data_IF_917408510355
#
_entry.id   IF_917408510355
#
_cell.length_a   1.000
_cell.length_b   1.000
_cell.length_c   1.000
_cell.angle_alpha   90.00
_cell.angle_beta   90.00
_cell.angle_gamma   90.00
#
_symmetry.space_group_name_H-M   'P 1'
#
loop_
_entity.id
_entity.type
_entity.pdbx_description
1 polymer ?
#
# COMPACT_ATOMS: atom_id res chain seq x y z
N UNK A 1 17.61 -13.82 -11.58
CA UNK A 1 17.31 -15.15 -10.70
C UNK A 1 16.83 -13.95 -9.28
N UNK A 2 15.52 -13.12 -9.05
CA UNK A 2 15.34 -12.17 -7.96
C UNK A 2 15.24 -12.92 -6.89
N UNK A 3 16.26 -12.75 -5.84
CA UNK A 3 16.49 -12.78 -4.57
C UNK A 3 14.73 -12.94 -3.95
N UNK A 4 14.25 -14.18 -3.31
CA UNK A 4 13.57 -13.77 -2.09
C UNK A 4 13.79 -12.81 -1.13
N UNK A 5 13.62 -11.82 -0.86
CA UNK A 5 14.34 -11.14 0.00
C UNK A 5 12.67 -11.46 0.91
N UNK A 6 12.84 -12.66 2.06
CA UNK A 6 12.26 -12.76 3.29
C UNK A 6 12.38 -11.34 3.97
N UNK A 7 11.54 -11.25 4.63
CA UNK A 7 10.95 -10.09 5.69
C UNK A 7 9.96 -9.21 5.36
N UNK A 8 8.85 -9.26 6.10
CA UNK A 8 7.86 -8.14 6.38
C UNK A 8 8.87 -7.17 6.38
N UNK A 9 7.94 -5.80 5.67
CA UNK A 9 8.46 -4.11 5.54
C UNK A 9 7.46 -3.46 6.69
N UNK A 10 7.59 -3.18 8.25
CA UNK A 10 6.99 -2.12 8.25
C UNK A 10 7.26 -0.88 8.06
N UNK A 11 6.54 -0.74 7.40
CA UNK A 11 6.63 1.29 7.18
C UNK A 11 5.26 2.02 7.49
N UNK A 12 5.74 3.21 8.04
CA UNK A 12 5.07 3.96 8.48
C UNK A 12 4.70 5.16 7.28
N UNK A 13 3.15 5.54 7.07
CA UNK A 13 2.78 6.22 5.98
C UNK A 13 3.17 7.57 6.47
N UNK A 14 3.27 7.97 7.60
CA UNK A 14 3.81 9.33 8.18
C UNK A 14 4.67 9.98 7.29
N UNK A 15 5.66 8.94 7.02
CA UNK A 15 6.82 9.25 5.96
C UNK A 15 6.51 9.45 5.21
N UNK A 16 5.14 9.22 4.28
CA UNK A 16 5.03 10.04 3.28
C UNK A 16 3.91 11.42 3.18
N UNK A 17 3.76 12.18 4.28
CA UNK A 17 2.67 12.83 4.74
C UNK A 17 3.03 13.89 5.13
N UNK A 18 2.94 15.21 4.75
CA UNK A 18 3.62 16.28 5.65
C UNK A 18 2.71 16.64 6.93
N UNK A 19 3.33 17.94 7.48
CA UNK A 19 2.35 18.16 8.80
C UNK A 19 0.88 18.19 9.03
N UNK A 20 0.58 18.07 7.48
CA UNK A 20 -1.31 18.24 7.58
C UNK A 20 -1.67 17.17 7.59
N UNK A 21 -0.94 16.01 7.24
CA UNK A 21 -1.25 14.79 6.99
C UNK A 21 -1.79 14.75 4.89
N UNK A 22 -1.34 15.65 4.56
CA UNK A 22 -1.54 15.57 2.89
C UNK A 22 -0.40 15.13 2.38
N UNK A 23 -0.15 14.44 1.15
CA UNK A 23 0.69 14.02 0.24
C UNK A 23 1.62 15.29 -0.17
N UNK A 24 2.66 15.94 -0.15
CA UNK A 24 3.24 17.23 -0.41
C UNK A 24 3.34 16.90 -1.70
N UNK A 25 4.04 18.22 -2.44
CA UNK A 25 3.89 18.48 -3.81
C UNK A 25 5.47 18.02 -4.37
N UNK A 26 5.74 17.15 -5.11
CA UNK A 26 7.04 17.34 -5.64
C UNK A 26 7.60 15.95 -4.89
N UNK A 27 7.11 14.91 -4.40
CA UNK A 27 7.65 13.88 -4.37
C UNK A 27 8.05 13.13 -5.75
N UNK A 28 9.27 12.27 -5.05
CA UNK A 28 9.72 11.07 -6.38
C UNK A 28 8.44 10.00 -6.89
N UNK A 29 8.30 9.73 -7.74
CA UNK A 29 7.43 8.80 -8.40
C UNK A 29 7.29 7.28 -7.17
N UNK A 30 8.48 6.99 -6.58
CA UNK A 30 8.27 5.67 -6.19
C UNK A 30 7.50 6.12 -4.69
N UNK A 31 8.11 7.41 -3.99
CA UNK A 31 7.72 7.54 -3.05
C UNK A 31 5.81 7.91 -2.86
N UNK A 32 6.10 9.19 -4.22
CA UNK A 32 4.29 9.37 -4.64
C UNK A 32 3.02 7.66 -4.49
N UNK A 33 3.79 6.45 -5.62
CA UNK A 33 3.27 5.89 -5.42
C UNK A 33 3.20 4.64 -4.44
N UNK A 34 3.80 5.08 -3.12
CA UNK A 34 3.86 4.02 -2.32
C UNK A 34 2.75 5.16 -1.38
N UNK A 35 2.95 6.11 -1.21
CA UNK A 35 1.59 6.91 -0.39
C UNK A 35 0.35 6.65 -1.14
N UNK A 36 0.46 6.78 -2.44
CA UNK A 36 -0.98 6.49 -2.82
C UNK A 36 -1.24 5.12 -2.59
N UNK A 37 -0.67 4.13 -2.80
CA UNK A 37 -1.01 2.65 -2.04
C UNK A 37 -1.25 2.43 -0.44
N UNK A 38 -0.88 3.31 -0.07
CA UNK A 38 -0.68 3.16 1.39
C UNK A 38 -2.49 3.83 2.13
N UNK A 39 -2.34 4.93 1.36
CA UNK A 39 -3.46 5.11 1.20
C UNK A 39 -4.96 4.79 1.03
N UNK A 40 -5.01 3.97 -0.03
CA UNK A 40 -5.57 2.91 -0.71
C UNK A 40 -6.31 2.32 0.14
N UNK A 41 -5.32 1.28 1.07
CA UNK A 41 -5.30 0.06 2.29
C UNK A 41 -6.31 1.03 3.20
N UNK A 42 -5.65 2.10 3.78
CA UNK A 42 -6.26 2.70 4.79
C UNK A 42 -7.71 3.69 4.97
N UNK A 43 -7.74 3.78 3.28
CA UNK A 43 -9.01 4.32 2.89
C UNK A 43 -10.45 3.37 2.79
N UNK A 44 -9.95 2.02 1.99
CA UNK A 44 -10.72 0.93 2.52
C UNK A 44 -11.21 0.52 3.89
N UNK A 45 -9.71 0.27 4.72
CA UNK A 45 -10.29 -0.40 5.55
C UNK A 45 -11.31 0.48 6.77
N UNK A 46 -10.98 1.83 6.55
CA UNK A 46 -11.65 3.21 7.39
C UNK A 46 -13.15 3.27 7.02
N UNK A 47 -13.26 2.91 5.24
CA UNK A 47 -14.54 3.28 4.99
C UNK A 47 -15.81 2.44 5.44
N UNK A 48 -15.50 1.26 6.21
CA UNK A 48 -16.49 0.62 7.30
C UNK A 48 -17.09 -0.44 6.30
N UNK A 49 -16.34 -0.97 5.25
CA UNK A 49 -16.53 -2.09 5.04
C UNK A 49 -16.43 -3.39 5.90
N UNK A 50 -17.22 -4.29 6.09
CA UNK A 50 -17.38 -5.17 7.01
C UNK A 50 -16.05 -6.11 7.80
N UNK A 51 -16.03 -5.61 9.31
CA UNK A 51 -14.70 -6.35 9.53
C UNK A 51 -14.81 -8.09 9.33
N UNK A 52 -15.75 -8.55 8.88
CA UNK A 52 -15.66 -9.92 8.35
C UNK A 52 -15.09 -10.23 7.30
N UNK A 53 -14.86 -9.57 6.17
CA UNK A 53 -14.63 -9.35 4.91
C UNK A 53 -13.06 -8.95 4.72
N UNK A 54 -11.69 -9.65 4.99
CA UNK A 54 -10.73 -9.10 4.60
C UNK A 54 -10.06 -8.82 3.79
N UNK A 55 -10.82 -9.21 2.29
CA UNK A 55 -10.09 -9.13 1.15
C UNK A 55 -10.64 -7.51 0.52
N UNK A 56 -9.48 -6.62 0.08
CA UNK A 56 -9.87 -5.27 -0.22
C UNK A 56 -9.94 -5.54 -1.47
N UNK A 57 -10.35 -4.39 -2.07
CA UNK A 57 -10.41 -3.54 -3.53
C UNK A 57 -8.61 -3.28 -4.38
N UNK A 58 -8.04 -3.63 -3.11
CA UNK A 58 -6.57 -2.73 -3.44
C UNK A 58 -5.34 -3.78 -4.41
N UNK A 59 -5.01 -3.48 -5.44
CA UNK A 59 -4.59 -4.20 -6.29
C UNK A 59 -2.88 -4.39 -5.70
N UNK A 60 -2.58 -5.76 -5.70
CA UNK A 60 -1.26 -5.75 -5.06
C UNK A 60 0.21 -5.47 -5.67
N UNK A 61 0.67 -4.82 -5.12
CA UNK A 61 2.07 -3.72 -5.37
C UNK A 61 2.76 -4.37 -6.39
N UNK A 62 3.23 -5.43 -6.00
CA UNK A 62 4.25 -6.34 -6.19
C UNK A 62 4.61 -6.82 -7.25
N UNK A 63 5.76 -6.62 -7.99
CA UNK A 63 6.16 -6.77 -9.38
C UNK A 63 7.11 -8.09 -9.56
N UNK A 64 6.97 -9.91 -9.65
CA UNK A 64 8.49 -9.95 -9.26
C UNK A 64 8.65 -10.58 -10.77
N UNK A 65 9.37 -10.13 -11.20
CA UNK A 65 10.39 -10.93 -12.35
C UNK A 65 9.52 -10.11 -13.43
N UNK A 66 9.28 -8.70 -13.20
CA UNK A 66 8.41 -7.53 -13.75
C UNK A 66 6.63 -7.72 -14.37
N UNK A 67 6.74 -8.78 -13.84
CA UNK A 67 4.82 -8.95 -13.88
C UNK A 67 4.26 -9.00 -12.20
N UNK A 68 3.69 -7.82 -12.90
CA UNK A 68 2.90 -7.27 -11.88
C UNK A 68 1.27 -8.29 -10.91
N UNK A 69 1.41 -8.55 -10.19
CA UNK A 69 0.97 -9.33 -9.51
C UNK A 69 -0.71 -9.29 -9.50
N UNK A 70 -1.22 -10.32 -9.88
CA UNK A 70 -2.97 -10.54 -10.48
C UNK A 70 -3.91 -10.37 -9.24
N UNK A 71 -3.08 -10.05 -7.42
CA UNK A 71 -4.02 -10.50 -6.61
C UNK A 71 -4.29 -8.78 -6.12
N UNK A 72 -5.29 -9.52 -5.01
CA UNK A 72 -5.44 -7.87 -4.15
C UNK A 72 -4.94 -7.94 -2.80
N UNK A 73 -4.72 -6.90 -1.85
CA UNK A 73 -4.36 -6.94 -0.85
C UNK A 73 -5.29 -7.39 -0.23
N UNK A 74 -5.00 -8.29 1.29
CA UNK A 74 -5.55 -8.82 2.76
C UNK A 74 -5.21 -7.60 3.80
N UNK A 75 -6.50 -7.36 4.25
CA UNK A 75 -6.47 -6.68 5.48
C UNK A 75 -7.60 -6.86 6.70
N UNK A 76 -6.84 -7.20 8.03
CA UNK A 76 -6.96 -7.49 8.80
C UNK A 76 -7.05 -6.57 10.42
N UNK A 77 -8.10 -5.66 10.76
CA UNK A 77 -8.31 -4.84 11.93
C UNK A 77 -8.26 -5.82 12.95
#
# INVERSE_FOLDING_TARGET
MGRRIGGTWVTDMRHCLDASGAIPEGLPGPALNLAVFLGAIVAWVTSGWSADDPLTNVPCLQSPGRRRCPGEMVAWL
#
